data_IF_844974578302
#
_entry.id   IF_844974578302
#
_cell.length_a   1.000
_cell.length_b   1.000
_cell.length_c   1.000
_cell.angle_alpha   90.00
_cell.angle_beta   90.00
_cell.angle_gamma   90.00
#
_symmetry.space_group_name_H-M   'P 1'
#
loop_
_entity.id
_entity.type
_entity.pdbx_description
1 polymer ?
#
# COMPACT_ATOMS: atom_id res chain seq x y z
N UNK A 1 -1.82 17.93 -5.55
CA UNK A 1 -3.03 18.24 -4.96
C UNK A 1 -2.61 17.61 -3.65
N UNK A 2 -2.23 15.90 -3.57
CA UNK A 2 -1.92 15.22 -2.39
C UNK A 2 0.15 14.91 -2.38
N UNK A 3 0.42 15.15 -3.76
CA UNK A 3 1.87 15.17 -3.60
C UNK A 3 2.10 16.37 -3.28
N UNK A 4 1.59 17.40 -3.39
CA UNK A 4 2.12 18.74 -3.40
C UNK A 4 1.90 19.13 -1.17
N UNK A 5 0.80 18.33 -0.59
CA UNK A 5 0.61 18.00 0.64
C UNK A 5 1.79 17.19 1.15
N UNK A 6 2.16 16.13 0.74
CA UNK A 6 2.97 15.28 1.19
C UNK A 6 4.49 15.85 0.85
N UNK A 7 4.97 16.59 -0.07
CA UNK A 7 6.09 17.83 -0.41
C UNK A 7 6.22 18.30 0.68
N UNK A 8 5.27 19.48 1.10
CA UNK A 8 4.93 20.64 2.03
C UNK A 8 5.04 20.00 3.55
N UNK A 9 4.69 18.71 3.67
CA UNK A 9 4.79 18.20 4.78
C UNK A 9 6.37 18.32 5.40
N UNK A 10 6.22 18.92 6.95
CA UNK A 10 8.22 18.76 7.71
C UNK A 10 7.77 17.51 8.09
N UNK A 11 9.03 16.35 7.60
CA UNK A 11 9.27 15.45 7.98
C UNK A 11 10.70 16.07 9.29
N UNK A 12 11.08 15.69 10.21
CA UNK A 12 12.04 15.09 11.20
C UNK A 12 12.93 14.25 11.31
N UNK A 13 14.15 13.92 11.29
CA UNK A 13 14.87 12.88 11.18
C UNK A 13 15.01 11.97 9.88
N UNK A 14 16.09 11.48 9.64
CA UNK A 14 16.67 10.57 8.53
C UNK A 14 14.91 9.63 7.73
N UNK A 15 14.78 8.70 8.94
CA UNK A 15 13.51 8.14 8.70
C UNK A 15 12.19 8.63 8.25
N UNK A 16 11.91 9.48 8.77
CA UNK A 16 10.82 10.80 8.36
C UNK A 16 11.23 11.35 7.04
N UNK A 17 12.32 11.54 6.35
CA UNK A 17 12.67 11.88 5.21
C UNK A 17 12.56 11.21 4.23
N UNK A 18 13.32 9.75 4.51
CA UNK A 18 13.18 8.80 3.82
C UNK A 18 11.74 8.36 3.57
N UNK A 19 10.91 7.97 4.33
CA UNK A 19 9.23 7.42 4.20
C UNK A 19 8.45 8.76 3.22
N UNK A 20 9.13 9.78 3.43
CA UNK A 20 8.38 11.48 2.47
C UNK A 20 8.96 11.09 1.36
N UNK A 21 10.19 10.68 1.03
CA UNK A 21 10.91 10.68 -0.32
C UNK A 21 10.19 9.36 -0.78
N UNK A 22 10.12 8.58 -0.19
CA UNK A 22 9.66 7.00 -0.72
C UNK A 22 8.09 7.06 -1.12
N UNK A 23 7.36 7.74 -0.50
CA UNK A 23 5.25 7.98 -0.95
C UNK A 23 5.73 9.11 -1.97
N UNK A 24 6.45 10.00 -2.32
CA UNK A 24 6.98 11.04 -3.23
C UNK A 24 7.04 10.15 -4.67
N UNK A 25 8.12 9.16 -4.29
CA UNK A 25 8.47 8.20 -5.99
C UNK A 25 7.12 7.36 -5.86
N UNK A 26 6.40 6.72 -4.77
CA UNK A 26 5.50 5.99 -5.32
C UNK A 26 4.09 6.59 -5.78
N UNK A 27 3.79 8.21 -5.40
CA UNK A 27 2.72 8.86 -6.25
C UNK A 27 2.80 8.99 -7.18
N UNK A 28 4.35 9.65 -7.72
CA UNK A 28 4.76 9.51 -9.25
C UNK A 28 4.78 8.14 -9.92
N UNK A 29 5.16 7.32 -9.82
CA UNK A 29 4.92 5.68 -10.27
C UNK A 29 3.45 5.67 -10.21
N UNK A 30 2.72 5.79 -9.52
CA UNK A 30 1.26 5.68 -9.51
C UNK A 30 0.63 6.73 -10.87
N UNK A 31 0.88 7.86 -10.58
CA UNK A 31 0.96 8.49 -11.96
C UNK A 31 1.59 8.18 -13.61
N UNK A 32 2.53 7.97 -13.34
CA UNK A 32 2.79 7.39 -14.78
C UNK A 32 2.03 5.72 -15.26
N UNK A 33 1.49 6.80 -16.63
CA UNK A 33 0.64 5.96 -17.34
C UNK A 33 1.20 3.75 -17.25
N UNK A 34 1.13 2.76 -16.79
CA UNK A 34 1.87 1.82 -17.04
C UNK A 34 1.14 1.29 -18.10
N UNK A 35 2.83 0.45 -19.18
CA UNK A 35 2.42 0.03 -19.93
C UNK A 35 1.29 -1.14 -20.23
N UNK A 36 0.24 -1.19 -20.97
CA UNK A 36 -0.66 -1.78 -21.15
C UNK A 36 -0.42 -3.26 -20.55
N UNK A 37 -0.14 -3.69 -21.44
CA UNK A 37 0.83 -5.05 -20.55
C UNK A 37 1.02 -4.99 -19.05
N UNK A 38 1.46 -4.43 -18.81
CA UNK A 38 2.37 -4.06 -17.57
C UNK A 38 0.95 -4.13 -16.63
N UNK A 39 0.10 -3.10 -16.79
CA UNK A 39 -1.47 -3.43 -15.63
C UNK A 39 -1.93 -4.39 -16.29
N UNK A 40 -2.22 -5.10 -17.54
CA UNK A 40 -2.62 -6.14 -17.26
C UNK A 40 -2.24 -7.68 -16.79
N UNK A 41 -0.50 -7.52 -16.31
CA UNK A 41 0.00 -8.91 -15.58
C UNK A 41 0.01 -8.57 -14.53
N UNK A 42 -0.39 -6.86 -14.50
CA UNK A 42 -0.59 -6.43 -12.31
C UNK A 42 -2.20 -7.28 -11.86
N UNK A 43 -2.70 -6.69 -12.88
CA UNK A 43 -4.24 -7.58 -12.59
C UNK A 43 -4.25 -8.64 -12.18
N UNK A 44 -4.05 -9.35 -13.67
CA UNK A 44 -3.48 -11.00 -13.88
C UNK A 44 -2.89 -11.93 -11.83
N UNK A 45 -1.71 -10.56 -12.05
CA UNK A 45 -0.84 -11.38 -10.82
C UNK A 45 -1.60 -11.34 -9.48
N UNK A 46 -2.53 -10.07 -9.05
CA UNK A 46 -3.35 -10.18 -8.25
C UNK A 46 -4.55 -10.83 -7.68
N UNK A 47 -5.39 -11.37 -8.64
CA UNK A 47 -6.07 -12.03 -9.13
C UNK A 47 -5.63 -13.16 -8.32
N UNK A 48 -4.16 -13.85 -9.10
CA UNK A 48 -3.58 -15.00 -8.40
C UNK A 48 -3.41 -15.83 -6.84
N UNK A 49 -2.82 -13.76 -6.39
CA UNK A 49 -2.47 -14.25 -5.09
C UNK A 49 -3.35 -13.79 -4.28
N UNK A 50 -4.86 -13.39 -4.54
CA UNK A 50 -5.90 -13.53 -3.96
C UNK A 50 -6.64 -15.05 -3.78
N UNK A 51 -6.40 -15.73 -5.01
CA UNK A 51 -7.08 -17.13 -5.27
C UNK A 51 -5.77 -17.63 -4.28
N UNK A 52 -4.77 -18.02 -4.38
CA UNK A 52 -3.70 -18.46 -3.28
C UNK A 52 -4.23 -18.57 -2.09
N UNK A 53 -4.30 -16.89 -1.53
CA UNK A 53 -4.55 -16.79 -0.20
C UNK A 53 -5.87 -17.46 0.23
N UNK A 54 -6.67 -17.27 -0.27
CA UNK A 54 -7.93 -18.26 0.21
C UNK A 54 -7.92 -19.48 -0.11
N UNK A 55 -6.96 -20.32 -0.49
CA UNK A 55 -6.37 -21.97 -0.36
C UNK A 55 -5.59 -22.06 0.59
N UNK A 56 -4.79 -21.25 0.82
CA UNK A 56 -3.43 -21.76 2.09
C UNK A 56 -4.01 -21.23 3.01
N UNK A 57 -5.10 -20.39 3.39
CA UNK A 57 -5.51 -20.18 4.53
C UNK A 57 -7.18 -20.53 4.79
N UNK A 58 -7.56 -21.55 3.98
CA UNK A 58 -8.66 -22.04 3.99
C UNK A 58 -9.37 -22.26 5.37
N UNK A 59 -8.56 -22.52 6.33
CA UNK A 59 -9.02 -22.91 7.81
C UNK A 59 -9.46 -22.04 8.30
N UNK A 60 -8.68 -20.91 8.03
CA UNK A 60 -9.25 -19.50 8.22
C UNK A 60 -10.83 -18.66 7.94
N UNK A 61 -10.65 -19.00 6.40
CA UNK A 61 -11.85 -18.76 5.62
C UNK A 61 -13.33 -19.32 6.26
N UNK A 62 -12.75 -20.35 6.87
CA UNK A 62 -13.78 -21.75 7.19
C UNK A 62 -14.74 -21.23 8.25
N UNK A 63 -14.07 -20.05 9.18
CA UNK A 63 -14.27 -19.97 10.18
C UNK A 63 -15.08 -18.33 10.39
N UNK A 64 -16.42 -18.50 10.65
CA UNK A 64 -17.84 -17.28 10.18
C UNK A 64 -16.95 -16.18 11.12
N UNK A 65 -16.26 -16.40 12.24
CA UNK A 65 -15.66 -15.18 12.55
C UNK A 65 -14.22 -14.31 11.94
N UNK A 66 -14.27 -14.96 10.65
CA UNK A 66 -12.70 -14.24 10.46
C UNK A 66 -12.68 -14.02 8.60
N UNK A 67 -13.89 -14.69 7.96
CA UNK A 67 -14.91 -15.23 7.02
C UNK A 67 -14.71 -13.10 6.46
N UNK A 68 -15.81 -12.50 6.75
CA UNK A 68 -15.34 -11.14 6.59
C UNK A 68 -14.43 -10.38 6.75
N UNK A 69 -13.33 -10.38 7.18
CA UNK A 69 -12.37 -9.96 7.71
C UNK A 69 -10.99 -9.94 6.23
N UNK A 70 -11.32 -11.52 6.12
CA UNK A 70 -10.39 -12.19 4.81
C UNK A 70 -11.32 -11.73 3.92
N UNK A 71 -12.73 -12.12 3.42
CA UNK A 71 -12.77 -11.25 1.94
C UNK A 71 -12.62 -10.09 2.35
N UNK A 72 -13.06 -8.83 2.98
CA UNK A 72 -12.45 -7.72 3.10
C UNK A 72 -11.07 -7.15 2.77
N UNK A 73 -10.18 -8.18 3.24
CA UNK A 73 -8.73 -8.48 2.37
C UNK A 73 -8.23 -8.87 1.17
N UNK A 74 -8.90 -9.71 0.83
CA UNK A 74 -8.98 -9.92 -0.63
C UNK A 74 -9.52 -9.32 -1.25
N UNK A 75 -10.56 -8.43 -1.08
CA UNK A 75 -11.33 -7.64 -1.84
C UNK A 75 -11.04 -6.31 -1.99
N UNK A 76 -10.72 -5.70 -0.99
CA UNK A 76 -10.18 -4.05 -0.51
C UNK A 76 -8.76 -4.13 -0.56
N UNK A 77 -7.75 -4.86 -0.28
CA UNK A 77 -6.58 -4.68 0.62
C UNK A 77 -5.77 -5.54 -0.63
N UNK A 78 -6.01 -6.52 -1.18
CA UNK A 78 -5.59 -7.20 -2.63
C UNK A 78 -6.65 -7.46 -3.89
N UNK A 79 -7.46 -6.98 -4.26
CA UNK A 79 -8.38 -6.99 -5.38
C UNK A 79 -7.98 -6.45 -6.36
N UNK A 80 -8.90 -7.07 -7.31
CA UNK A 80 -8.28 -6.02 -8.77
C UNK A 80 -8.78 -4.90 -9.09
N UNK A 81 -9.84 -4.46 -8.09
CA UNK A 81 -10.51 -3.02 -7.79
C UNK A 81 -9.85 -1.73 -7.57
N UNK A 82 -9.65 -0.92 -8.53
CA UNK A 82 -8.47 0.34 -8.15
C UNK A 82 -7.96 0.95 -7.14
N UNK A 83 -7.22 0.36 -6.57
CA UNK A 83 -6.75 0.54 -5.76
C UNK A 83 -6.13 2.30 -5.37
N UNK A 84 -6.57 2.92 -6.47
CA UNK A 84 -6.47 4.62 -6.26
C UNK A 84 -6.84 5.10 -5.06
N UNK A 85 -8.07 4.12 -4.55
CA UNK A 85 -9.12 4.48 -3.37
C UNK A 85 -8.18 4.44 -2.25
N UNK A 86 -7.39 3.26 -1.95
CA UNK A 86 -6.71 2.94 -0.71
C UNK A 86 -5.14 4.12 -0.52
N UNK A 87 -5.06 4.23 -2.33
CA UNK A 87 -4.01 4.74 -2.09
C UNK A 87 -4.20 6.76 -2.24
N UNK A 88 -5.13 6.97 -2.29
CA UNK A 88 -5.49 8.41 -1.64
C UNK A 88 -6.18 8.77 -0.23
N UNK A 89 -6.52 7.35 0.25
CA UNK A 89 -6.69 7.63 1.42
C UNK A 89 -5.25 7.21 2.46
N UNK A 90 -3.99 6.63 1.74
CA UNK A 90 -2.61 6.65 2.59
C UNK A 90 -2.15 8.03 2.57
N UNK A 91 -2.13 8.56 1.17
CA UNK A 91 -2.09 9.70 0.23
C UNK A 91 -2.78 11.03 1.69
N UNK A 92 -3.65 10.96 2.14
CA UNK A 92 -5.00 11.91 2.79
C UNK A 92 -4.49 11.90 3.93
N UNK A 93 -4.16 10.68 4.52
CA UNK A 93 -3.26 10.85 5.95
C UNK A 93 -2.20 10.71 6.54
N UNK A 94 -1.05 10.60 5.51
CA UNK A 94 0.08 10.49 5.52
C UNK A 94 0.74 11.99 6.02
N UNK A 95 0.52 12.64 6.12
CA UNK A 95 1.05 13.77 7.23
C UNK A 95 0.54 14.17 8.78
N UNK A 96 -0.71 13.24 8.95
CA UNK A 96 -0.94 13.06 10.21
C UNK A 96 -0.19 11.44 10.67
N UNK A 97 0.16 10.54 9.87
CA UNK A 97 1.04 9.27 10.05
C UNK A 97 2.55 9.83 10.42
N UNK A 98 2.98 10.78 9.83
CA UNK A 98 4.56 10.80 9.82
C UNK A 98 5.01 11.91 11.40
N UNK A 99 3.74 12.67 11.65
CA UNK A 99 3.46 13.37 13.37
C UNK A 99 4.06 12.67 14.22
N UNK A 100 2.75 11.29 14.37
CA UNK A 100 2.77 10.58 15.05
C UNK A 100 3.54 9.27 15.27
N UNK A 101 4.09 8.69 14.29
CA UNK A 101 4.81 7.42 13.69
C UNK A 101 6.13 7.72 14.65
N UNK A 102 6.43 7.09 15.68
CA UNK A 102 7.53 7.14 16.63
C UNK A 102 9.01 6.73 15.83
N UNK A 103 10.07 7.42 15.82
CA UNK A 103 11.42 7.13 14.89
C UNK A 103 11.58 5.76 15.19
N UNK A 104 11.28 5.24 15.80
CA UNK A 104 12.01 3.44 16.16
C UNK A 104 11.09 3.11 15.08
N UNK A 105 9.66 3.16 14.58
CA UNK A 105 9.01 2.45 13.71
C UNK A 105 9.78 3.09 11.95
N UNK A 106 9.83 3.75 11.88
CA UNK A 106 10.42 4.16 10.50
C UNK A 106 11.68 3.31 10.00
N UNK A 107 12.42 3.03 10.79
CA UNK A 107 13.70 2.47 10.91
C UNK A 107 13.90 1.20 10.71
N UNK A 108 12.67 0.33 10.96
CA UNK A 108 13.17 -1.10 11.08
C UNK A 108 12.98 -1.86 9.41
N UNK A 109 12.69 -1.74 8.10
CA UNK A 109 13.29 -2.25 6.96
C UNK A 109 14.26 -1.82 6.26
N UNK A 110 14.99 -2.19 6.06
CA UNK A 110 15.86 -2.12 4.89
C UNK A 110 15.27 -2.88 3.73
N UNK A 111 14.98 -2.11 2.95
CA UNK A 111 14.44 -3.15 1.72
C UNK A 111 16.04 -3.23 1.15
N UNK A 112 16.79 -4.32 0.91
CA UNK A 112 17.59 -3.95 0.31
C UNK A 112 17.62 -4.36 -0.89
N UNK A 113 18.40 -2.93 -1.38
CA UNK A 113 18.65 -2.81 -2.96
C UNK A 113 19.61 -3.85 -3.42
N UNK A 114 18.81 -4.61 -4.20
CA UNK A 114 19.48 -5.49 -5.28
C UNK A 114 19.41 -4.97 -6.38
#
# INVERSE_FOLDING_TARGET
MYRDRIASTPAKGAEAQRLKNLMLDYHDYQQSPLNPELSKLKIDLANWQSARLKTTHSDLYSNLNFKDGIDFLLQELYGVEDFSARDRDLERIFPKLIKLLPSSLLGQYPISSS
#
